data_IF_548556141857
#
_entry.id   IF_548556141857
#
_cell.length_a   1.000
_cell.length_b   1.000
_cell.length_c   1.000
_cell.angle_alpha   90.00
_cell.angle_beta   90.00
_cell.angle_gamma   90.00
#
_symmetry.space_group_name_H-M   'P 1'
#
loop_
_entity.id
_entity.type
_entity.pdbx_description
1 polymer ?
#
# COMPACT_ATOMS: atom_id res chain seq x y z
N UNK A 1 -7.51 -9.10 -9.49
CA UNK A 1 -7.77 -7.62 -9.71
C UNK A 1 -9.39 -7.46 -9.69
N UNK A 2 -9.76 -6.72 -8.93
CA UNK A 2 -11.21 -6.77 -8.34
C UNK A 2 -11.45 -5.20 -8.60
N UNK A 3 -12.91 -4.83 -8.56
CA UNK A 3 -13.34 -3.34 -8.94
C UNK A 3 -13.51 -2.49 -7.28
N UNK A 4 -13.21 -2.76 -6.42
CA UNK A 4 -13.07 -1.86 -5.25
C UNK A 4 -11.63 -1.64 -5.19
N UNK A 5 -10.80 -2.42 -5.23
CA UNK A 5 -9.30 -2.11 -5.30
C UNK A 5 -9.26 -0.47 -6.77
N UNK A 6 -10.16 -0.06 -7.23
CA UNK A 6 -9.87 0.75 -7.81
C UNK A 6 -8.73 1.07 -9.13
N UNK A 7 -8.22 -0.17 -9.63
CA UNK A 7 -7.22 -0.49 -10.72
C UNK A 7 -7.04 0.56 -12.21
N UNK A 8 -8.90 0.74 -11.89
CA UNK A 8 -9.58 1.32 -13.42
C UNK A 8 -8.91 2.86 -13.10
N UNK A 9 -9.05 3.41 -12.27
CA UNK A 9 -8.69 4.95 -11.96
C UNK A 9 -6.86 5.03 -12.70
N UNK A 10 -5.91 4.16 -11.99
CA UNK A 10 -4.67 4.12 -11.78
C UNK A 10 -4.39 4.11 -13.68
N UNK A 11 -4.93 2.88 -14.03
CA UNK A 11 -5.09 2.72 -15.67
C UNK A 11 -5.58 4.04 -16.77
N UNK A 12 -6.44 4.27 -15.98
CA UNK A 12 -6.85 6.05 -16.94
C UNK A 12 -5.88 6.84 -16.73
N UNK A 13 -5.35 7.23 -15.43
CA UNK A 13 -4.13 8.42 -15.14
C UNK A 13 -3.35 8.02 -16.06
N UNK A 14 -2.48 6.60 -16.09
CA UNK A 14 -1.22 6.62 -16.41
C UNK A 14 -1.39 6.54 -17.94
N UNK A 15 -2.31 5.71 -18.50
CA UNK A 15 -2.67 5.98 -19.86
C UNK A 15 -2.52 7.59 -20.27
N UNK A 16 -3.27 8.18 -19.89
CA UNK A 16 -3.18 9.95 -20.32
C UNK A 16 -1.86 10.54 -20.06
N UNK A 17 -0.87 9.85 -19.12
CA UNK A 17 -0.10 10.06 -18.42
C UNK A 17 1.04 9.86 -19.74
N UNK A 18 1.10 8.98 -19.96
CA UNK A 18 2.00 8.14 -20.62
C UNK A 18 3.08 7.34 -19.75
N UNK A 19 3.16 7.56 -18.27
CA UNK A 19 4.36 7.12 -17.80
C UNK A 19 4.16 5.08 -17.56
N UNK A 20 5.55 4.92 -17.47
CA UNK A 20 5.92 3.80 -17.44
C UNK A 20 4.76 3.16 -16.00
N UNK A 21 4.00 1.92 -16.06
CA UNK A 21 3.06 1.53 -14.75
C UNK A 21 3.31 -0.46 -15.25
N UNK A 22 3.42 -1.05 -14.12
CA UNK A 22 3.85 -2.28 -13.73
C UNK A 22 2.37 -2.65 -12.89
N UNK A 23 1.26 -3.75 -13.36
CA UNK A 23 0.10 -4.08 -12.96
C UNK A 23 0.71 -5.63 -12.49
N UNK A 24 0.67 -6.07 -11.46
CA UNK A 24 0.34 -7.36 -11.24
C UNK A 24 -0.66 -8.06 -10.41
N UNK A 25 -0.99 -9.29 -10.62
CA UNK A 25 -2.13 -9.90 -9.97
C UNK A 25 -3.32 -10.19 -11.31
N UNK A 26 -3.97 -10.58 -10.87
CA UNK A 26 -5.57 -11.41 -11.80
C UNK A 26 -6.26 -11.39 -11.02
N UNK A 27 -7.77 -11.17 -11.61
CA UNK A 27 -8.91 -11.17 -11.03
C UNK A 27 -10.16 -11.07 -12.51
N UNK A 28 -11.38 -10.91 -12.36
CA UNK A 28 -12.16 -10.79 -13.23
C UNK A 28 -12.65 -9.17 -13.70
N UNK A 29 -11.59 -8.23 -13.81
CA UNK A 29 -11.77 -7.33 -14.20
C UNK A 29 -10.10 -7.23 -15.15
N UNK A 30 -9.48 -7.99 -15.36
CA UNK A 30 -8.52 -7.84 -16.02
C UNK A 30 -8.57 -7.37 -17.07
N UNK A 31 -9.41 -8.08 -17.99
CA UNK A 31 -9.91 -7.91 -19.49
C UNK A 31 -10.28 -6.65 -19.99
N UNK A 32 -11.26 -5.84 -18.94
CA UNK A 32 -11.30 -4.33 -19.11
C UNK A 32 -10.29 -3.35 -18.69
N UNK A 33 -9.27 -3.85 -18.06
CA UNK A 33 -8.58 -2.74 -17.67
C UNK A 33 -7.35 -3.61 -19.00
N UNK A 34 -7.40 -3.99 -19.59
CA UNK A 34 -6.16 -4.31 -20.64
C UNK A 34 -6.72 -3.47 -21.60
N UNK A 35 -8.10 -3.67 -21.54
CA UNK A 35 -9.03 -2.74 -23.05
C UNK A 35 -8.64 -1.55 -23.22
N UNK A 36 -8.64 -0.69 -21.83
CA UNK A 36 -8.06 0.94 -21.43
C UNK A 36 -7.04 1.20 -21.49
N UNK A 37 -5.63 0.01 -21.14
CA UNK A 37 -4.75 0.28 -21.10
C UNK A 37 -3.95 1.10 -22.14
N UNK A 38 -2.91 2.13 -22.16
CA UNK A 38 -2.31 2.69 -22.90
C UNK A 38 -0.92 1.61 -23.03
N UNK A 39 -0.27 1.28 -23.81
CA UNK A 39 0.74 1.01 -24.71
C UNK A 39 1.94 1.02 -23.49
N UNK A 40 1.77 1.86 -22.74
CA UNK A 40 2.90 2.46 -21.19
C UNK A 40 2.57 1.09 -20.05
N UNK A 41 1.87 0.55 -20.42
CA UNK A 41 0.98 -0.36 -18.88
C UNK A 41 1.37 -1.73 -18.92
N UNK A 42 1.91 -2.67 -18.55
CA UNK A 42 2.44 -3.95 -18.55
C UNK A 42 1.38 -4.48 -17.63
N UNK A 43 0.65 -5.73 -17.83
CA UNK A 43 0.03 -6.80 -16.79
C UNK A 43 0.85 -7.96 -16.68
N UNK A 44 1.76 -8.04 -15.51
CA UNK A 44 2.49 -9.40 -15.14
C UNK A 44 1.51 -10.30 -15.00
N UNK A 45 0.23 -10.52 -14.39
CA UNK A 45 -0.36 -11.89 -14.15
C UNK A 45 0.39 -11.59 -12.80
N UNK A 46 0.36 -13.32 -12.70
CA UNK A 46 0.94 -13.35 -10.95
C UNK A 46 1.91 -13.50 -10.67
N UNK A 47 2.72 -13.02 -9.81
CA UNK A 47 3.90 -13.45 -9.60
C UNK A 47 4.47 -13.70 -8.45
N UNK A 48 5.43 -14.52 -8.22
CA UNK A 48 6.02 -15.16 -6.96
C UNK A 48 6.49 -14.19 -6.11
N UNK A 49 7.02 -14.47 -5.44
CA UNK A 49 7.03 -13.40 -3.84
C UNK A 49 8.66 -12.99 -3.98
N UNK A 50 9.55 -13.70 -5.05
CA UNK A 50 10.98 -12.98 -5.55
C UNK A 50 10.52 -12.04 -6.47
N UNK A 51 10.18 -12.18 -7.59
CA UNK A 51 9.50 -11.05 -8.34
C UNK A 51 8.67 -9.98 -7.83
N UNK A 52 7.90 -10.10 -6.70
CA UNK A 52 7.30 -9.05 -6.22
C UNK A 52 8.50 -8.42 -5.51
N UNK A 53 8.60 -8.75 -4.72
CA UNK A 53 9.85 -8.05 -4.26
C UNK A 53 11.05 -7.61 -4.85
N UNK A 54 11.44 -7.79 -6.14
CA UNK A 54 12.57 -7.55 -7.05
C UNK A 54 11.61 -6.16 -8.01
N UNK A 55 10.02 -6.38 -8.08
CA UNK A 55 8.92 -5.05 -8.36
C UNK A 55 9.30 -4.09 -7.65
N UNK A 56 8.97 -4.13 -6.29
CA UNK A 56 9.07 -2.96 -5.58
C UNK A 56 10.20 -2.27 -5.36
N UNK A 57 11.12 -3.17 -5.11
CA UNK A 57 12.46 -2.54 -5.24
C UNK A 57 13.33 -1.73 -6.57
N UNK A 58 12.52 -1.94 -7.38
CA UNK A 58 13.09 -1.07 -8.82
C UNK A 58 11.81 -0.34 -8.82
N UNK A 59 10.43 -0.13 -8.21
CA UNK A 59 9.86 1.04 -8.59
C UNK A 59 9.96 2.43 -8.02
N UNK A 60 9.35 3.57 -8.89
CA UNK A 60 9.37 4.78 -8.01
C UNK A 60 9.06 4.87 -6.91
N UNK A 61 7.72 4.32 -6.90
CA UNK A 61 6.31 4.59 -5.65
C UNK A 61 5.33 3.01 -6.15
N UNK A 62 4.83 2.94 -5.08
CA UNK A 62 3.92 1.71 -5.03
C UNK A 62 2.43 2.41 -5.34
N UNK A 63 1.50 2.67 -5.97
CA UNK A 63 0.17 3.12 -6.17
C UNK A 63 -0.82 2.28 -5.35
N UNK A 64 -1.82 2.25 -4.26
CA UNK A 64 -2.65 2.12 -3.48
C UNK A 64 -3.91 3.26 -3.83
N UNK A 65 -4.72 2.78 -4.52
CA UNK A 65 -5.94 3.49 -4.88
C UNK A 65 -7.19 3.22 -4.18
N UNK A 66 -7.17 2.04 -3.53
CA UNK A 66 -8.99 1.52 -2.84
C UNK A 66 -8.64 1.98 -1.54
N UNK A 67 -9.46 1.80 -0.50
CA UNK A 67 -9.44 1.81 0.67
C UNK A 67 -9.73 0.26 1.09
N UNK A 68 -8.95 0.02 2.42
CA UNK A 68 -8.75 -1.35 2.47
C UNK A 68 -8.52 -1.19 4.22
N UNK A 69 -8.82 -1.97 4.67
CA UNK A 69 -8.53 -1.94 6.56
C UNK A 69 -7.13 -2.24 7.09
N UNK A 70 -6.73 -2.35 6.41
CA UNK A 70 -4.83 -2.69 6.50
C UNK A 70 -4.07 -2.20 5.14
N UNK A 71 -4.07 -3.11 4.13
CA UNK A 71 -3.25 -2.96 3.46
C UNK A 71 -1.73 -3.42 3.40
N UNK A 72 -1.35 -4.86 3.35
CA UNK A 72 -0.21 -5.34 3.11
C UNK A 72 0.65 -5.18 2.23
N UNK A 73 0.40 -4.96 1.03
CA UNK A 73 0.92 -4.50 -0.32
C UNK A 73 1.52 -3.13 -0.44
N UNK A 74 0.76 -2.18 0.33
CA UNK A 74 1.67 -1.01 0.77
C UNK A 74 3.10 -1.43 1.94
N UNK A 75 2.85 -2.21 2.99
CA UNK A 75 3.66 -2.03 3.70
C UNK A 75 4.86 -2.91 3.13
N UNK A 76 4.29 -3.71 2.83
CA UNK A 76 5.50 -4.87 1.58
C UNK A 76 6.48 -3.77 0.72
N UNK A 77 5.99 -2.51 -0.24
CA UNK A 77 6.17 -1.58 -1.00
C UNK A 77 7.71 -1.20 0.17
N UNK A 78 6.77 -0.33 1.36
CA UNK A 78 7.90 0.31 2.07
C UNK A 78 8.61 -0.20 2.81
N UNK A 79 8.75 -1.54 2.89
CA UNK A 79 9.69 -2.51 3.21
C UNK A 79 10.69 -2.49 2.33
N UNK A 80 10.72 -2.39 0.96
CA UNK A 80 11.54 -2.95 0.25
C UNK A 80 12.01 -1.19 -0.47
N UNK A 81 11.55 0.18 0.38
CA UNK A 81 11.73 1.38 0.83
C UNK A 81 11.18 2.30 -0.38
N UNK A 82 10.56 1.42 -0.72
CA UNK A 82 9.35 2.34 -1.64
C UNK A 82 8.37 3.17 -1.10
N UNK A 83 8.15 4.74 -1.09
CA UNK A 83 7.14 5.82 -0.99
C UNK A 83 6.03 4.78 -1.27
N UNK A 84 4.82 5.19 -0.62
CA UNK A 84 2.87 5.09 -1.80
C UNK A 84 2.61 6.01 -1.81
N UNK A 85 1.66 5.91 -2.63
CA UNK A 85 0.49 6.96 -3.47
C UNK A 85 -0.27 6.48 -2.90
N UNK A 86 -1.26 6.87 -1.91
CA UNK A 86 -2.22 5.97 -1.61
C UNK A 86 -3.64 6.95 -1.03
N UNK A 87 -4.64 6.36 -1.25
CA UNK A 87 -5.80 7.22 -0.97
C UNK A 87 -6.02 7.39 0.48
N UNK A 88 -6.65 8.49 0.52
CA UNK A 88 -6.53 9.08 1.99
C UNK A 88 -7.12 8.34 2.92
N UNK A 89 -8.04 7.15 2.95
CA UNK A 89 -8.72 6.27 3.88
C UNK A 89 -8.12 5.21 4.37
N UNK A 90 -8.60 4.62 5.33
CA UNK A 90 -8.84 3.38 5.78
C UNK A 90 -7.48 3.19 6.43
N UNK A 91 -6.82 1.79 6.19
CA UNK A 91 -5.72 1.55 7.05
C UNK A 91 -4.39 2.43 6.35
N UNK A 92 -4.59 2.76 5.05
CA UNK A 92 -3.66 3.62 4.98
C UNK A 92 -3.03 4.61 5.95
N UNK A 93 -4.14 5.46 5.84
CA UNK A 93 -4.19 6.65 7.01
C UNK A 93 -3.15 5.74 8.58
N UNK A 94 -3.29 4.95 9.33
CA UNK A 94 -2.12 4.50 9.73
C UNK A 94 -0.92 3.90 9.66
N UNK A 95 -0.81 2.92 8.50
CA UNK A 95 0.66 2.82 7.75
C UNK A 95 1.44 3.76 7.40
N UNK A 96 0.75 4.67 6.41
CA UNK A 96 1.35 5.96 5.61
C UNK A 96 2.02 7.09 6.23
N UNK A 97 2.98 7.63 6.33
CA UNK A 97 3.21 9.07 7.01
C UNK A 97 3.35 9.78 6.15
N UNK A 98 2.29 10.39 5.85
CA UNK A 98 2.55 12.30 4.84
C UNK A 98 3.74 12.80 4.65
N UNK A 99 4.55 12.71 3.71
CA UNK A 99 5.56 13.18 3.31
C UNK A 99 7.19 12.58 4.02
N UNK A 100 6.80 11.33 4.54
CA UNK A 100 7.92 10.62 4.77
C UNK A 100 8.38 9.10 4.26
N UNK A 101 7.08 8.35 4.49
CA UNK A 101 6.54 7.10 3.66
C UNK A 101 5.89 7.23 2.71
N UNK A 102 4.90 8.33 2.63
CA UNK A 102 4.35 8.53 0.85
C UNK A 102 3.56 9.78 0.82
N UNK A 103 2.61 9.63 0.03
CA UNK A 103 1.69 10.69 -0.02
C UNK A 103 0.52 10.77 -0.56
N UNK A 104 -0.78 11.26 -0.17
CA UNK A 104 -2.00 10.49 -0.11
C UNK A 104 -2.93 12.20 -1.57
N UNK A 105 -3.56 10.97 -2.32
CA UNK A 105 -4.63 11.79 -2.48
C UNK A 105 -6.03 11.81 -1.98
N UNK A 106 -7.13 12.75 -2.28
CA UNK A 106 -8.33 12.76 -1.61
C UNK A 106 -9.40 12.31 -1.96
N UNK A 107 -9.57 12.24 -3.37
CA UNK A 107 -10.66 11.83 -4.27
C UNK A 107 -10.46 10.49 -5.25
N UNK A 108 -10.98 10.09 -5.09
CA UNK A 108 -10.86 8.40 -6.30
C UNK A 108 -11.30 8.44 -7.42
N UNK A 109 -10.81 9.51 -8.16
CA UNK A 109 -11.04 10.25 -9.87
C UNK A 109 -9.53 10.13 -10.31
N UNK A 110 -9.28 10.07 -11.23
CA UNK A 110 -8.18 9.44 -11.86
C UNK A 110 -7.45 10.86 -12.63
N UNK A 111 -7.94 11.71 -12.77
CA UNK A 111 -7.82 13.25 -12.27
C UNK A 111 -6.98 13.56 -10.79
N UNK A 112 -6.96 13.22 -10.06
CA UNK A 112 -6.41 13.65 -8.76
C UNK A 112 -5.04 12.68 -8.92
N UNK A 113 -4.98 11.41 -9.20
CA UNK A 113 -4.11 10.67 -9.20
C UNK A 113 -2.94 10.77 -10.25
N UNK A 114 -3.44 11.21 -11.20
CA UNK A 114 -2.24 11.78 -12.11
C UNK A 114 -2.03 13.29 -11.78
N UNK A 115 -2.61 13.63 -11.58
CA UNK A 115 -2.16 15.12 -10.48
C UNK A 115 -1.31 14.92 -9.15
N UNK A 116 -1.59 13.76 -8.58
CA UNK A 116 -0.30 13.54 -7.37
C UNK A 116 1.29 13.09 -7.86
N UNK A 117 0.63 12.23 -9.22
CA UNK A 117 1.91 11.62 -9.38
C UNK A 117 2.50 12.39 -10.30
N UNK A 118 2.25 13.14 -10.65
CA UNK A 118 2.71 14.81 -11.66
C UNK A 118 3.41 15.47 -10.35
N UNK A 119 2.91 15.60 -9.19
CA UNK A 119 3.81 16.87 -8.39
C UNK A 119 4.73 15.54 -7.32
N UNK A 120 4.58 14.30 -7.75
CA UNK A 120 5.53 13.21 -6.84
C UNK A 120 6.95 13.76 -7.05
N UNK A 121 7.78 13.95 -5.91
CA UNK A 121 9.08 13.72 -6.09
C UNK A 121 9.63 12.75 -5.31
N UNK A 122 9.83 11.64 -6.25
CA UNK A 122 10.55 10.45 -5.58
C UNK A 122 12.27 10.45 -4.56
N UNK A 123 12.50 11.57 -4.88
CA UNK A 123 14.05 12.12 -4.18
C UNK A 123 13.90 12.58 -2.89
N UNK A 124 12.51 13.27 -2.50
CA UNK A 124 12.45 13.81 -1.04
C UNK A 124 12.30 12.93 -0.30
N UNK A 125 12.23 11.17 -0.85
CA UNK A 125 12.04 10.21 0.44
C UNK A 125 13.05 9.30 0.51
N UNK A 126 13.63 9.27 1.54
CA UNK A 126 14.45 8.38 2.06
C UNK A 126 14.21 6.60 2.31
N UNK A 127 14.87 6.06 1.22
CA UNK A 127 14.87 4.72 1.41
C UNK A 127 14.72 3.80 2.16
N UNK A 128 15.70 4.49 3.42
CA UNK A 128 15.94 3.43 4.82
C UNK A 128 14.76 3.98 5.63
N UNK A 129 14.82 5.28 5.89
CA UNK A 129 13.63 5.91 7.09
C UNK A 129 12.38 5.31 6.54
N UNK A 130 12.10 4.94 5.29
CA UNK A 130 10.66 4.25 4.87
C UNK A 130 10.90 2.62 5.24
N UNK A 131 12.26 2.15 4.96
CA UNK A 131 12.17 0.73 5.08
C UNK A 131 12.06 0.49 7.20
N UNK A 132 12.57 1.42 8.03
CA UNK A 132 13.02 1.00 9.15
C UNK A 132 11.32 1.62 10.08
N UNK A 133 10.75 2.32 9.22
CA UNK A 133 9.24 2.84 9.55
C UNK A 133 8.00 1.59 9.21
N UNK A 134 9.01 0.25 7.80
CA UNK A 134 8.23 -0.93 8.02
C UNK A 134 7.95 -2.31 9.29
N UNK A 135 9.17 -1.39 9.53
CA UNK A 135 9.63 -2.95 10.36
C UNK A 135 8.79 -2.58 12.06
N UNK A 136 7.91 -1.85 11.90
CA UNK A 136 7.06 -1.68 12.69
C UNK A 136 5.42 -2.57 12.93
N UNK A 137 5.13 -3.01 11.77
CA UNK A 137 4.32 -3.61 11.03
C UNK A 137 5.13 -4.97 10.88
N UNK A 138 5.90 -5.37 11.74
CA UNK A 138 6.34 -7.00 11.03
C UNK A 138 5.85 -8.07 11.61
N UNK A 139 6.60 -9.37 11.81
CA UNK A 139 5.60 -10.83 12.31
C UNK A 139 5.91 -10.46 13.53
N UNK A 140 7.21 -10.19 14.03
CA UNK A 140 7.69 -10.80 15.37
C UNK A 140 7.14 -9.27 16.12
N UNK A 141 6.98 -8.24 15.92
CA UNK A 141 6.35 -7.02 16.18
C UNK A 141 4.85 -7.41 16.26
N UNK A 142 4.08 -7.65 15.33
CA UNK A 142 2.82 -7.89 15.86
C UNK A 142 2.73 -8.98 17.21
N UNK A 143 3.30 -10.18 16.71
CA UNK A 143 3.34 -11.27 17.81
C UNK A 143 3.67 -10.43 19.12
N UNK A 144 4.47 -9.80 19.50
CA UNK A 144 5.19 -9.42 20.59
C UNK A 144 3.86 -8.53 20.99
N UNK A 145 3.22 -7.41 20.38
CA UNK A 145 2.05 -6.48 20.50
C UNK A 145 0.81 -7.40 21.15
N UNK A 146 0.61 -8.44 20.17
CA UNK A 146 -0.26 -9.12 20.67
C UNK A 146 -0.43 -9.76 21.79
N UNK A 147 1.03 -10.51 21.91
CA UNK A 147 0.79 -11.95 23.64
C UNK A 147 0.93 -10.37 24.74
N UNK A 148 1.59 -9.02 24.07
CA UNK A 148 1.37 -8.18 25.59
C UNK A 148 -0.11 -7.41 25.78
N UNK A 149 -0.70 -7.21 24.73
CA UNK A 149 -2.18 -6.98 24.81
C UNK A 149 -2.94 -7.76 25.52
N UNK A 150 -2.89 -9.24 25.06
CA UNK A 150 -3.65 -10.43 25.53
C UNK A 150 -3.68 -10.41 27.23
N UNK A 151 -2.08 -10.48 27.63
CA UNK A 151 -1.95 -10.53 28.99
C UNK A 151 -2.05 -9.43 30.08
N UNK A 152 -1.96 -8.14 29.32
CA UNK A 152 -2.33 -6.94 29.82
C UNK A 152 -4.23 -7.13 30.59
N UNK A 153 -4.86 -7.09 29.17
CA UNK A 153 -6.19 -7.48 29.29
C UNK A 153 -6.93 -8.46 29.92
N UNK A 154 -6.32 -9.72 30.26
CA UNK A 154 -6.61 -10.87 30.68
C UNK A 154 -5.73 -10.25 32.02
N UNK A 155 -4.99 -9.92 32.74
CA UNK A 155 -4.49 -9.52 34.31
C UNK A 155 -6.01 -8.78 34.68
N UNK A 156 -5.91 -7.30 33.81
CA UNK A 156 -6.97 -6.14 34.08
C UNK A 156 -8.37 -7.06 34.30
N UNK A 157 -9.06 -7.92 33.48
CA UNK A 157 -9.97 -8.80 33.88
C UNK A 157 -9.88 -9.09 34.79
N UNK A 158 -8.96 -9.90 35.67
CA UNK A 158 -8.89 -10.85 36.47
C UNK A 158 -9.25 -10.23 38.08
N UNK A 159 -8.20 -8.59 37.75
CA UNK A 159 -8.62 -7.75 38.85
C UNK A 159 -9.92 -7.35 39.16
N UNK A 160 -10.57 -7.07 37.82
CA UNK A 160 -12.03 -6.34 37.99
C UNK A 160 -13.09 -7.27 38.30
N UNK A 161 -13.01 -8.72 37.71
CA UNK A 161 -14.27 -9.64 38.09
C UNK A 161 -13.76 -10.49 38.81
N UNK A 162 -12.48 -11.03 38.94
CA UNK A 162 -12.44 -12.15 39.86
C UNK A 162 -11.61 -11.71 41.04
N UNK A 163 -11.45 -10.60 41.59
CA UNK A 163 -10.99 -10.41 43.18
C UNK A 163 -9.89 -10.96 43.22
N UNK A 164 -8.99 -11.63 42.18
CA UNK A 164 -7.38 -12.02 42.67
C UNK A 164 -6.48 -11.37 42.11
N UNK A 165 -5.58 -10.62 43.54
CA UNK A 165 -4.31 -10.32 43.08
C UNK A 165 -3.38 -10.86 42.66
#
# INVERSE_FOLDING_TARGET
LVDYKRYDLVVDAFTKLGLPLKIFGSGPIEEDLRARAGKNIQFLGRVSNEERAHLFSNAIAFLHPQEEDFGITPVESMAAGRPVIAYRKGGALETVIEGKTGTFFDYQEWEEIADTVMRFKHEEFDPQAIREHAKQFSVEKFHNNLRSFVDNTWKDHRQKHLGLL
#
